data_IF_544622113321
#
_entry.id   IF_544622113321
#
_cell.length_a   1.000
_cell.length_b   1.000
_cell.length_c   1.000
_cell.angle_alpha   90.00
_cell.angle_beta   90.00
_cell.angle_gamma   90.00
#
_symmetry.space_group_name_H-M   'P 1'
#
loop_
_entity.id
_entity.type
_entity.pdbx_description
1 polymer ?
#
# COMPACT_ATOMS: atom_id res chain seq x y z
N UNK A 1 1.87 9.21 1.46
CA UNK A 1 1.63 10.33 1.91
C UNK A 1 2.78 11.57 1.39
N UNK A 2 1.50 12.26 0.10
CA UNK A 2 1.97 13.36 0.29
C UNK A 2 2.77 14.25 1.36
N UNK A 3 3.72 14.67 1.47
CA UNK A 3 5.01 15.64 1.77
C UNK A 3 3.98 17.05 2.29
N UNK A 4 3.87 17.41 3.14
CA UNK A 4 2.63 18.71 3.30
C UNK A 4 2.76 19.96 2.72
N UNK A 5 4.28 19.46 1.98
CA UNK A 5 5.22 21.04 1.07
C UNK A 5 5.37 20.34 -0.15
N UNK A 6 4.35 19.38 -0.41
CA UNK A 6 4.50 18.56 -1.76
C UNK A 6 3.81 19.69 -2.62
N UNK A 7 4.12 20.07 -4.36
CA UNK A 7 3.31 20.98 -5.13
C UNK A 7 1.85 19.91 -5.59
N UNK A 8 0.54 20.14 -5.66
CA UNK A 8 -0.59 19.46 -5.78
C UNK A 8 -0.66 19.25 -7.15
N UNK A 9 -0.84 18.20 -7.23
CA UNK A 9 -0.51 16.94 -8.32
C UNK A 9 -0.94 17.49 -9.99
N UNK A 10 -2.09 18.11 -9.89
CA UNK A 10 -2.47 18.89 -10.99
C UNK A 10 -1.55 19.81 -11.04
N UNK A 11 -1.47 21.22 -10.47
CA UNK A 11 -0.43 21.50 -10.74
C UNK A 11 1.16 21.24 -10.81
N UNK A 12 1.47 20.19 -10.85
CA UNK A 12 2.69 19.30 -11.35
C UNK A 12 2.34 18.98 -13.00
N UNK A 13 1.36 18.33 -12.83
CA UNK A 13 1.22 17.87 -14.51
C UNK A 13 1.16 19.56 -15.22
N UNK A 14 0.45 20.57 -15.10
CA UNK A 14 0.33 21.98 -15.94
C UNK A 14 2.08 22.52 -15.61
N UNK A 15 2.61 21.89 -14.99
CA UNK A 15 4.35 22.75 -15.28
C UNK A 15 4.90 21.76 -15.83
N UNK A 16 5.16 20.61 -16.29
CA UNK A 16 5.59 19.43 -16.67
C UNK A 16 4.56 19.37 -18.37
N UNK A 17 3.55 19.66 -18.45
CA UNK A 17 2.77 19.55 -19.90
C UNK A 17 3.61 21.30 -20.66
N UNK A 18 3.83 22.19 -19.56
CA UNK A 18 3.78 23.45 -20.25
C UNK A 18 5.43 23.90 -20.64
N UNK A 19 6.21 22.68 -20.57
CA UNK A 19 7.02 22.06 -21.07
C UNK A 19 7.46 21.13 -22.49
N UNK A 20 5.88 20.74 -22.37
CA UNK A 20 6.47 19.56 -23.21
C UNK A 20 6.72 18.17 -22.64
N UNK A 21 6.53 18.08 -21.67
CA UNK A 21 7.12 16.70 -21.16
C UNK A 21 5.91 15.71 -20.35
N UNK A 22 5.91 14.60 -20.61
CA UNK A 22 4.94 13.81 -20.30
C UNK A 22 4.69 13.43 -18.57
N UNK A 23 3.97 13.23 -18.06
CA UNK A 23 3.83 12.41 -16.53
C UNK A 23 3.21 11.60 -16.84
N UNK A 24 4.63 11.00 -15.84
CA UNK A 24 4.34 9.22 -15.57
C UNK A 24 4.26 9.13 -14.07
N UNK A 25 3.32 8.69 -13.38
CA UNK A 25 2.77 8.24 -12.12
C UNK A 25 2.84 6.67 -11.67
N UNK A 26 3.75 6.14 -10.57
CA UNK A 26 3.74 5.06 -10.19
C UNK A 26 2.92 5.34 -8.67
N UNK A 27 1.71 4.35 -8.99
CA UNK A 27 0.56 4.22 -8.31
C UNK A 27 0.94 3.14 -7.77
N UNK A 28 1.86 1.88 -7.71
CA UNK A 28 1.89 0.81 -7.31
C UNK A 28 1.30 0.52 -5.83
N UNK A 29 0.66 1.27 -4.92
CA UNK A 29 0.11 1.33 -3.92
C UNK A 29 -0.99 1.86 -3.51
N UNK A 30 -1.72 2.74 -4.55
CA UNK A 30 -2.76 3.36 -4.58
C UNK A 30 -3.99 2.69 -4.69
N UNK A 31 -4.21 1.55 -4.71
CA UNK A 31 -5.24 0.79 -4.79
C UNK A 31 -5.56 0.22 -3.70
N UNK A 32 -6.82 -0.51 -3.00
CA UNK A 32 -8.07 0.05 -3.70
C UNK A 32 -7.75 1.92 -2.91
N UNK A 33 -8.90 2.86 -3.53
CA UNK A 33 -10.11 2.82 -4.61
C UNK A 33 -10.26 2.46 -6.02
N UNK A 34 -10.97 1.53 -6.35
CA UNK A 34 -10.65 1.21 -7.75
C UNK A 34 -11.00 2.56 -8.67
N UNK A 35 -11.38 3.19 -7.81
CA UNK A 35 -11.72 4.73 -9.20
C UNK A 35 -10.11 5.40 -9.69
N UNK A 36 -8.80 5.16 -8.37
CA UNK A 36 -7.72 5.52 -8.44
C UNK A 36 -7.22 5.04 -10.00
N UNK A 37 -7.60 4.02 -10.28
CA UNK A 37 -6.93 3.54 -11.94
C UNK A 37 -7.18 4.37 -12.75
N UNK A 38 -8.51 5.32 -12.51
CA UNK A 38 -8.35 6.02 -13.58
C UNK A 38 -8.11 7.79 -12.88
N UNK A 39 -8.30 8.06 -11.98
CA UNK A 39 -8.05 9.12 -11.28
C UNK A 39 -7.00 9.65 -11.85
N UNK A 40 -5.65 9.17 -11.77
CA UNK A 40 -4.62 9.93 -11.89
C UNK A 40 -4.99 10.19 -13.46
N UNK A 41 -4.88 9.33 -14.28
CA UNK A 41 -5.15 10.12 -15.49
C UNK A 41 -6.30 11.60 -15.67
N UNK A 42 -7.21 11.17 -15.04
CA UNK A 42 -7.97 12.73 -15.33
C UNK A 42 -7.95 13.68 -14.56
N UNK A 43 -6.80 13.54 -13.66
CA UNK A 43 -6.11 14.37 -13.06
C UNK A 43 -4.48 14.84 -13.53
N UNK A 44 -4.50 14.54 -15.23
CA UNK A 44 -3.13 14.90 -15.70
C UNK A 44 -2.63 14.20 -16.34
N UNK A 45 -2.00 12.76 -15.33
CA UNK A 45 -0.72 11.97 -15.93
C UNK A 45 -1.46 11.84 -17.56
N UNK A 46 -0.11 11.65 -17.99
CA UNK A 46 -0.23 10.95 -19.39
C UNK A 46 -0.12 9.37 -19.29
N UNK A 47 0.59 8.51 -18.55
CA UNK A 47 0.59 7.11 -18.06
C UNK A 47 0.41 6.93 -16.09
N UNK A 48 -0.29 5.78 -16.00
CA UNK A 48 0.29 5.60 -14.66
C UNK A 48 0.63 3.82 -14.35
N UNK A 49 1.22 3.41 -13.38
CA UNK A 49 1.63 1.90 -13.33
C UNK A 49 0.73 1.61 -12.03
N UNK A 50 0.64 0.78 -11.80
CA UNK A 50 0.09 -0.16 -10.93
C UNK A 50 0.46 -1.50 -10.59
N UNK A 51 1.03 -1.85 -9.41
CA UNK A 51 1.20 -3.33 -9.05
C UNK A 51 0.00 -4.31 -9.08
N UNK A 52 0.38 -5.24 -9.90
CA UNK A 52 -0.52 -6.22 -9.80
C UNK A 52 -0.51 -7.24 -8.67
N UNK A 53 0.36 -7.88 -8.03
CA UNK A 53 0.36 -8.40 -6.87
C UNK A 53 0.39 -7.57 -5.56
N UNK A 54 0.05 -6.72 -5.29
CA UNK A 54 -0.44 -5.75 -4.11
C UNK A 54 -2.22 -5.65 -4.22
N UNK A 55 -2.56 -4.81 -3.77
CA UNK A 55 -4.10 -4.96 -3.82
C UNK A 55 -4.65 -5.69 -4.82
N UNK A 56 -4.45 -5.78 -6.31
CA UNK A 56 -5.19 -6.62 -7.18
C UNK A 56 -4.53 -8.34 -6.85
N UNK A 57 -3.97 -8.46 -6.05
CA UNK A 57 -3.41 -10.02 -5.56
C UNK A 57 -3.46 -11.36 -6.97
N UNK A 58 -2.56 -10.65 -7.74
CA UNK A 58 -2.35 -11.01 -8.79
C UNK A 58 -1.06 -11.41 -8.80
N UNK A 59 0.12 -12.01 -9.35
CA UNK A 59 1.20 -12.42 -9.26
C UNK A 59 2.26 -11.28 -9.43
N UNK A 60 2.88 -11.31 -8.63
CA UNK A 60 4.16 -10.49 -7.93
C UNK A 60 4.62 -9.43 -8.90
N UNK A 61 5.35 -10.39 -10.11
CA UNK A 61 6.11 -9.75 -11.54
C UNK A 61 5.28 -9.45 -12.09
N UNK A 62 3.79 -8.84 -11.94
CA UNK A 62 2.88 -8.12 -12.72
C UNK A 62 2.83 -6.71 -12.34
N UNK A 63 2.02 -5.68 -13.75
CA UNK A 63 1.97 -4.84 -12.98
C UNK A 63 0.91 -4.36 -14.45
N UNK A 64 0.32 -3.27 -14.06
CA UNK A 64 -0.96 -2.72 -15.19
C UNK A 64 -0.64 -1.29 -15.20
N UNK A 65 -0.26 -1.00 -16.92
CA UNK A 65 0.07 0.39 -16.90
C UNK A 65 -0.72 0.75 -18.11
N UNK A 66 -1.10 2.06 -17.51
CA UNK A 66 -2.81 3.22 -18.19
C UNK A 66 -1.83 4.21 -19.19
N UNK A 67 -2.58 4.22 -19.86
CA UNK A 67 -2.28 5.82 -20.43
C UNK A 67 -2.84 6.38 -21.95
N UNK A 68 -2.24 7.35 -22.49
CA UNK A 68 -2.47 7.84 -23.67
C UNK A 68 -1.79 6.44 -24.61
N UNK A 69 -2.52 6.42 -25.56
CA UNK A 69 -2.58 5.00 -26.69
C UNK A 69 -1.20 5.50 -27.31
N UNK A 70 -0.66 6.89 -27.47
CA UNK A 70 0.47 6.90 -28.25
C UNK A 70 2.00 6.47 -27.06
N UNK A 71 1.69 6.55 -25.55
CA UNK A 71 2.62 6.64 -24.90
C UNK A 71 2.71 4.80 -24.72
N UNK A 72 1.73 4.54 -24.37
CA UNK A 72 1.30 2.71 -24.55
C UNK A 72 1.38 1.88 -25.56
N UNK A 73 1.80 2.27 -27.04
CA UNK A 73 2.27 1.59 -27.84
C UNK A 73 3.44 1.98 -27.97
N UNK A 74 4.30 3.04 -27.46
CA UNK A 74 5.32 3.04 -27.20
C UNK A 74 6.38 2.39 -26.25
N UNK A 75 5.76 1.91 -25.30
CA UNK A 75 5.86 0.92 -24.06
C UNK A 75 6.01 -0.28 -24.71
N UNK A 76 5.08 -0.59 -25.20
CA UNK A 76 4.92 -1.98 -26.05
C UNK A 76 5.98 -2.44 -26.51
N UNK A 77 6.32 -1.20 -28.30
CA UNK A 77 7.26 -1.56 -28.82
C UNK A 77 8.61 -1.79 -27.94
N UNK A 78 9.02 -0.80 -26.66
CA UNK A 78 9.91 -1.38 -26.09
C UNK A 78 10.33 -2.41 -25.36
N UNK A 79 9.19 -3.37 -25.23
CA UNK A 79 8.59 -4.58 -23.90
C UNK A 79 9.04 -5.44 -24.56
N UNK A 80 8.75 -6.72 -24.21
CA UNK A 80 8.44 -8.15 -24.78
C UNK A 80 7.48 -8.09 -25.75
N UNK A 81 7.48 -9.24 -26.64
CA UNK A 81 8.79 -10.15 -27.29
C UNK A 81 9.51 -9.23 -28.30
N UNK A 82 9.46 -7.78 -28.31
CA UNK A 82 10.53 -6.54 -29.39
C UNK A 82 11.48 -6.56 -27.86
N UNK A 83 12.62 -6.82 -29.57
CA UNK A 83 13.95 -6.62 -28.58
C UNK A 83 14.87 -5.31 -28.44
N UNK A 84 14.14 -4.79 -27.14
CA UNK A 84 14.49 -3.16 -26.73
C UNK A 84 14.67 -3.46 -25.41
N UNK A 85 14.64 -2.29 -25.00
CA UNK A 85 15.46 -1.83 -23.64
C UNK A 85 14.48 -2.88 -22.39
N UNK A 86 13.34 -3.08 -22.60
CA UNK A 86 12.50 -3.40 -21.75
C UNK A 86 12.32 -4.77 -22.02
N UNK A 87 12.95 -5.61 -22.62
CA UNK A 87 13.03 -7.24 -23.12
C UNK A 87 13.18 -7.62 -21.80
N UNK A 88 14.03 -7.76 -20.96
CA UNK A 88 14.44 -8.16 -20.21
C UNK A 88 13.49 -7.89 -19.00
N UNK A 89 12.81 -7.66 -19.05
CA UNK A 89 11.69 -6.95 -18.00
C UNK A 89 10.01 -8.28 -18.61
N UNK A 90 10.62 -9.20 -19.11
CA UNK A 90 9.09 -10.07 -19.42
C UNK A 90 8.99 -10.52 -18.71
N UNK A 91 7.31 -10.45 -18.53
CA UNK A 91 6.07 -11.08 -17.76
C UNK A 91 5.95 -12.56 -18.47
N UNK A 92 5.96 -14.00 -17.94
CA UNK A 92 5.13 -14.77 -18.60
C UNK A 92 3.67 -14.83 -18.90
N UNK A 93 3.35 -15.80 -19.83
CA UNK A 93 2.26 -15.90 -20.22
C UNK A 93 1.16 -16.34 -18.68
N UNK A 94 1.82 -17.07 -17.96
CA UNK A 94 1.49 -17.51 -17.02
C UNK A 94 0.81 -16.64 -15.93
N UNK A 95 1.80 -15.42 -15.67
CA UNK A 95 1.66 -14.56 -14.85
C UNK A 95 0.38 -13.50 -15.55
N UNK A 96 0.48 -13.14 -16.49
CA UNK A 96 -0.57 -12.52 -17.39
C UNK A 96 -1.92 -12.88 -17.27
N UNK A 97 -2.07 -14.52 -17.77
CA UNK A 97 -3.47 -15.11 -17.14
C UNK A 97 -3.60 -14.89 -15.67
N UNK A 98 -2.75 -15.14 -14.77
CA UNK A 98 -3.00 -14.91 -13.77
C UNK A 98 -3.53 -13.60 -13.51
N UNK A 99 -3.13 -12.83 -13.55
CA UNK A 99 -3.22 -10.88 -13.56
C UNK A 99 -4.56 -10.67 -13.76
N UNK A 100 -4.70 -11.56 -15.16
CA UNK A 100 -6.56 -11.09 -15.78
C UNK A 100 -7.24 -11.96 -14.50
N UNK A 101 -7.06 -12.62 -14.54
CA UNK A 101 -7.88 -12.98 -13.28
C UNK A 101 -7.93 -12.95 -12.48
N UNK A 102 -6.90 -12.24 -11.62
CA UNK A 102 -7.07 -11.34 -10.16
C UNK A 102 -7.56 -9.86 -11.34
N UNK A 103 -7.26 -9.00 -11.90
CA UNK A 103 -8.10 -8.31 -12.31
C UNK A 103 -9.69 -8.23 -11.76
N UNK A 104 -10.15 -9.13 -12.82
CA UNK A 104 -11.64 -9.58 -13.24
C UNK A 104 -12.22 -9.45 -11.57
N UNK A 105 -11.63 -10.82 -10.76
CA UNK A 105 -11.85 -10.55 -9.50
C UNK A 105 -11.98 -9.43 -8.64
N UNK A 106 -10.83 -8.64 -8.76
CA UNK A 106 -10.87 -7.09 -8.04
C UNK A 106 -11.85 -6.29 -8.24
N UNK A 107 -12.11 -6.39 -9.59
CA UNK A 107 -13.13 -5.72 -10.35
C UNK A 107 -15.09 -5.64 -9.82
N UNK A 108 -14.67 -6.82 -9.70
CA UNK A 108 -16.26 -7.32 -9.24
C UNK A 108 -16.14 -7.63 -8.00
N UNK A 109 -15.48 -7.32 -6.62
CA UNK A 109 -15.67 -7.08 -5.30
C UNK A 109 -16.28 -5.87 -4.71
N UNK A 110 -17.05 -6.37 -3.32
CA UNK A 110 -17.64 -5.63 -3.18
C UNK A 110 -16.73 -4.69 -1.84
N UNK A 111 -16.25 -3.23 -2.85
CA UNK A 111 -15.39 -2.54 -1.92
C UNK A 111 -15.99 -1.85 -0.82
N UNK A 112 -17.12 -1.67 -0.74
CA UNK A 112 -17.40 -1.35 0.73
C UNK A 112 -17.50 -2.31 1.47
N UNK A 113 -17.76 -3.21 1.71
CA UNK A 113 -17.91 -4.46 2.40
C UNK A 113 -16.25 -4.84 2.85
N UNK A 114 -15.20 -5.01 1.57
CA UNK A 114 -14.11 -4.85 1.68
C UNK A 114 -13.31 -3.90 3.07
N UNK A 115 -13.35 -2.41 2.92
CA UNK A 115 -13.47 -1.33 3.72
C UNK A 115 -13.79 -1.69 4.84
N UNK A 116 -15.05 -1.69 4.93
CA UNK A 116 -15.74 -2.22 6.04
C UNK A 116 -14.75 -3.34 6.96
N UNK A 117 -14.83 -4.05 6.29
CA UNK A 117 -13.80 -5.78 6.88
C UNK A 117 -12.92 -4.94 7.83
N UNK A 118 -11.69 -4.46 6.76
CA UNK A 118 -10.10 -3.44 7.23
C UNK A 118 -10.48 -2.86 8.43
N UNK A 119 -11.76 -1.84 8.33
CA UNK A 119 -11.81 -0.47 9.47
C UNK A 119 -12.38 -2.15 10.78
N UNK A 120 -13.09 -2.87 11.00
CA UNK A 120 -13.54 -3.86 12.24
C UNK A 120 -12.17 -4.41 12.25
N UNK A 121 -11.22 -4.59 11.61
CA UNK A 121 -10.14 -5.45 11.89
C UNK A 121 -9.51 -4.41 12.86
N UNK A 122 -8.90 -3.16 12.30
CA UNK A 122 -8.16 -2.35 12.52
C UNK A 122 -8.59 -1.68 14.11
N UNK A 123 -10.15 -1.54 14.60
CA UNK A 123 -10.63 -1.70 15.45
C UNK A 123 -10.64 -2.57 16.61
N UNK A 124 -10.11 -4.03 16.24
CA UNK A 124 -9.81 -4.78 17.02
C UNK A 124 -8.48 -5.22 17.42
N UNK A 125 -7.53 -4.18 16.63
CA UNK A 125 -5.87 -4.13 17.08
C UNK A 125 -5.95 -3.05 17.78
N UNK A 126 -7.25 -1.62 17.69
CA UNK A 126 -6.80 -0.57 18.31
C UNK A 126 -7.04 -1.21 19.57
N UNK A 127 -8.93 -1.70 20.03
CA UNK A 127 -9.11 -2.03 20.95
C UNK A 127 -8.25 -2.90 21.43
N UNK A 128 -7.62 -3.93 21.46
CA UNK A 128 -6.65 -4.56 22.50
C UNK A 128 -5.34 -3.83 22.30
N UNK A 129 -4.68 -3.16 22.37
CA UNK A 129 -3.55 -2.05 22.53
C UNK A 129 -3.28 -0.92 23.22
N UNK A 130 -4.85 -0.50 23.36
CA UNK A 130 -5.10 0.54 24.10
C UNK A 130 -4.61 0.94 25.18
N UNK A 131 -4.60 -0.34 25.82
CA UNK A 131 -4.56 -0.25 27.16
C UNK A 131 -3.09 -0.42 27.71
N UNK A 132 -2.00 -0.28 26.59
CA UNK A 132 -0.75 -0.93 27.19
C UNK A 132 0.32 0.57 27.49
N UNK A 133 0.65 1.10 28.47
CA UNK A 133 1.01 1.64 29.46
C UNK A 133 2.11 2.36 28.43
N UNK A 134 1.76 4.06 28.12
CA UNK A 134 2.95 4.52 27.68
C UNK A 134 2.54 4.86 26.15
N UNK A 135 1.49 4.14 25.64
CA UNK A 135 1.03 4.23 24.31
C UNK A 135 -0.37 5.19 24.00
N UNK A 136 -0.41 6.03 22.49
CA UNK A 136 -1.70 6.22 22.31
C UNK A 136 -1.95 5.36 21.17
N UNK A 137 -2.89 4.65 20.86
CA UNK A 137 -3.24 3.42 19.70
C UNK A 137 -4.32 4.87 18.89
N UNK A 138 -4.46 4.66 17.57
CA UNK A 138 -5.85 5.24 16.95
C UNK A 138 -5.56 4.18 15.21
N UNK A 139 -7.08 4.57 15.18
CA UNK A 139 -7.41 4.33 13.78
C UNK A 139 -7.09 5.57 12.89
N UNK A 140 -6.26 5.02 12.03
CA UNK A 140 -6.48 6.22 10.98
C UNK A 140 -6.25 5.88 9.37
N UNK A 141 -6.79 6.70 8.56
CA UNK A 141 -7.67 6.22 7.45
C UNK A 141 -7.59 7.86 6.34
N UNK A 142 -6.85 7.94 5.40
CA UNK A 142 -6.84 9.10 4.98
C UNK A 142 -7.85 9.53 4.11
N UNK A 143 -9.00 8.55 3.68
CA UNK A 143 -10.60 8.48 3.42
C UNK A 143 -10.46 8.70 1.73
N UNK A 144 -9.48 9.32 1.28
CA UNK A 144 -9.56 9.75 0.03
C UNK A 144 -8.24 9.04 -1.30
N UNK A 145 -7.04 9.23 -0.76
CA UNK A 145 -6.58 8.17 -1.81
C UNK A 145 -6.10 6.74 -1.40
N UNK A 146 -6.45 6.29 -0.55
CA UNK A 146 -6.12 5.06 -0.33
C UNK A 146 -7.13 4.22 1.04
N UNK A 147 -8.10 3.49 0.67
CA UNK A 147 -9.03 3.13 1.80
C UNK A 147 -8.93 1.66 2.77
N UNK A 148 -7.74 1.46 2.66
CA UNK A 148 -7.41 0.53 3.81
C UNK A 148 -6.52 1.63 5.19
N UNK A 149 -7.24 1.50 5.97
CA UNK A 149 -6.77 2.34 7.22
C UNK A 149 -5.90 1.21 8.35
N UNK A 150 -5.40 1.42 8.68
CA UNK A 150 -4.19 1.84 9.63
C UNK A 150 -4.29 1.44 11.34
N UNK A 151 -4.16 0.44 11.82
CA UNK A 151 -4.10 0.75 13.68
C UNK A 151 -2.54 1.52 14.03
N UNK A 152 -2.73 2.92 14.28
CA UNK A 152 -1.11 3.32 14.37
C UNK A 152 -1.27 3.17 16.15
N UNK A 153 -0.15 2.07 16.26
CA UNK A 153 0.55 2.53 17.99
C UNK A 153 1.57 3.76 18.06
N UNK A 154 1.52 5.14 18.84
CA UNK A 154 2.36 5.95 19.00
C UNK A 154 2.94 5.56 20.24
N UNK A 155 4.16 6.03 20.57
CA UNK A 155 4.90 5.88 21.95
C UNK A 155 4.84 7.79 22.67
N UNK A 156 4.40 7.64 23.58
CA UNK A 156 4.39 8.87 24.13
C UNK A 156 5.99 9.52 24.95
N UNK A 157 5.86 10.98 25.75
CA UNK A 157 7.41 11.09 25.73
C UNK A 157 7.81 10.69 27.20
N UNK A 158 6.48 8.89 28.28
CA UNK A 158 6.45 8.73 29.23
C UNK A 158 7.06 7.39 28.60
N UNK A 159 6.87 6.67 27.69
CA UNK A 159 7.30 5.49 27.43
C UNK A 159 8.80 4.73 27.52
N UNK A 160 8.73 4.13 28.22
CA UNK A 160 9.88 3.71 29.13
C UNK A 160 10.04 1.98 28.28
N UNK A 161 9.40 1.69 27.35
CA UNK A 161 9.83 0.22 26.92
C UNK A 161 11.06 0.14 25.64
N UNK A 162 10.55 -0.46 24.74
CA UNK A 162 11.47 -0.91 23.86
C UNK A 162 11.55 0.17 23.07
N UNK A 163 12.67 0.80 22.30
CA UNK A 163 13.06 1.60 20.91
C UNK A 163 11.85 0.81 19.60
N UNK A 164 11.26 1.69 19.03
CA UNK A 164 10.96 1.03 17.52
C UNK A 164 11.85 0.25 17.16
N UNK A 165 13.19 0.13 16.83
CA UNK A 165 14.14 -0.41 16.31
C UNK A 165 13.90 -1.85 16.89
N UNK A 166 14.18 -1.92 18.26
CA UNK A 166 13.77 -3.09 19.15
C UNK A 166 12.66 -3.64 18.95
N UNK A 167 11.29 -3.56 18.62
CA UNK A 167 10.37 -3.93 18.72
C UNK A 167 10.12 -4.21 17.27
N UNK A 168 10.69 -3.99 16.64
CA UNK A 168 10.56 -4.37 14.43
C UNK A 168 11.12 -5.72 14.76
N UNK A 169 12.53 -5.56 15.23
CA UNK A 169 13.68 -6.78 15.81
C UNK A 169 13.22 -8.07 16.29
N UNK A 170 12.54 -7.75 17.53
CA UNK A 170 12.07 -8.79 18.45
C UNK A 170 10.83 -9.49 17.58
N UNK A 171 9.87 -8.32 17.05
CA UNK A 171 8.70 -9.23 16.54
C UNK A 171 9.28 -9.91 15.14
N UNK A 172 10.01 -9.67 14.35
CA UNK A 172 10.62 -10.26 13.11
C UNK A 172 11.69 -11.40 13.41
N UNK A 173 12.18 -11.31 14.60
CA UNK A 173 12.77 -12.29 15.52
C UNK A 173 11.85 -13.49 16.37
N UNK A 174 10.72 -13.03 16.45
CA UNK A 174 9.63 -13.91 17.02
C UNK A 174 9.31 -15.15 16.31
N UNK A 175 8.67 -16.17 17.18
CA UNK A 175 7.66 -17.18 16.68
C UNK A 175 6.63 -17.06 17.22
N UNK A 176 5.39 -16.82 15.72
CA UNK A 176 5.96 -16.59 14.34
C UNK A 176 6.24 -15.30 14.07
N UNK A 177 6.99 -15.18 12.83
CA UNK A 177 7.75 -13.43 12.76
C UNK A 177 6.52 -12.54 11.89
N UNK A 178 6.31 -11.36 13.10
CA UNK A 178 5.48 -10.66 12.53
C UNK A 178 6.60 -9.22 12.31
N UNK A 179 5.96 -8.93 10.91
CA UNK A 179 6.65 -7.34 10.08
C UNK A 179 5.59 -6.52 10.26
N UNK A 180 5.11 -5.37 10.66
CA UNK A 180 4.37 -4.59 10.77
C UNK A 180 5.07 -2.84 10.34
N UNK A 181 4.52 -2.06 9.80
CA UNK A 181 4.61 -0.94 9.12
C UNK A 181 5.49 -0.14 9.81
N UNK A 182 6.37 0.56 9.74
CA UNK A 182 7.26 1.73 9.69
C UNK A 182 6.21 3.07 8.93
N UNK A 183 6.04 3.91 9.98
CA UNK A 183 5.23 5.30 9.03
C UNK A 183 5.81 6.71 8.73
N UNK A 184 7.12 6.67 9.18
CA UNK A 184 8.12 7.51 9.00
C UNK A 184 8.77 8.35 10.02
N UNK A 185 8.37 8.01 11.27
CA UNK A 185 9.33 8.75 12.20
C UNK A 185 9.07 7.52 13.35
N UNK A 186 10.40 7.40 14.26
CA UNK A 186 10.61 6.92 15.14
C UNK A 186 9.97 6.45 16.45
N UNK A 187 8.59 7.58 16.43
CA UNK A 187 8.05 6.56 17.77
C UNK A 187 6.42 6.27 17.78
N UNK A 188 6.73 5.41 15.99
CA UNK A 188 4.79 4.97 15.76
C UNK A 188 5.28 3.42 14.72
N UNK A 189 4.54 2.78 15.34
CA UNK A 189 4.46 1.68 14.74
C UNK A 189 2.97 1.45 13.73
N UNK A 190 2.86 0.73 12.35
CA UNK A 190 1.17 0.61 11.95
C UNK A 190 0.91 -0.64 11.61
N UNK A 191 -0.23 -1.54 12.11
CA UNK A 191 -0.71 -2.72 11.69
C UNK A 191 -1.86 -2.21 10.13
N UNK A 192 -1.24 -3.08 9.22
CA UNK A 192 -1.92 -2.91 8.03
C UNK A 192 -2.37 -4.14 7.98
N UNK A 193 -3.93 -3.94 7.42
CA UNK A 193 -4.76 -5.32 7.93
C UNK A 193 -4.72 -5.64 6.13
N UNK A 194 -4.50 -4.95 5.46
CA UNK A 194 -4.32 -5.91 3.52
C UNK A 194 -3.85 -7.13 3.18
N UNK A 195 -2.84 -7.58 4.56
CA UNK A 195 -2.57 -9.43 3.83
C UNK A 195 -2.41 -9.82 4.95
N UNK A 196 -3.66 -9.76 5.63
CA UNK A 196 -4.12 -10.13 7.28
C UNK A 196 -5.95 -10.91 7.19
N UNK A 197 -6.36 -12.05 7.38
CA UNK A 197 -7.27 -12.51 7.86
C UNK A 197 -7.42 -12.59 9.14
N UNK A 198 -8.45 -12.42 9.74
CA UNK A 198 -8.55 -13.07 11.45
C UNK A 198 -7.87 -13.68 12.24
N UNK A 199 -7.68 -14.77 11.45
CA UNK A 199 -6.60 -15.40 12.48
C UNK A 199 -5.42 -15.18 12.87
N UNK A 200 -4.73 -14.66 11.68
CA UNK A 200 -3.28 -13.70 11.10
C UNK A 200 -3.56 -12.37 12.06
N UNK A 201 -4.61 -11.39 12.01
CA UNK A 201 -4.22 -10.61 12.96
C UNK A 201 -4.24 -10.55 14.65
N UNK A 202 -5.01 -11.69 15.06
CA UNK A 202 -5.32 -12.14 16.29
C UNK A 202 -3.55 -12.25 16.70
N UNK A 203 -2.76 -12.95 16.44
CA UNK A 203 -1.27 -13.35 16.35
C UNK A 203 -0.51 -12.13 16.10
N UNK A 204 -0.81 -11.32 15.17
CA UNK A 204 -0.26 -9.78 15.00
C UNK A 204 -0.33 -9.43 16.23
N UNK A 205 -1.64 -9.05 16.47
CA UNK A 205 -1.96 -8.24 17.81
C UNK A 205 -1.61 -8.40 19.37
N UNK A 206 -1.60 -10.30 19.35
CA UNK A 206 -0.90 -10.60 20.47
C UNK A 206 1.02 -10.16 20.29
N UNK A 207 1.05 -10.46 19.58
CA UNK A 207 2.75 -10.34 19.28
C UNK A 207 3.12 -8.83 19.16
N UNK A 208 2.17 -7.85 18.95
CA UNK A 208 2.71 -6.91 19.38
C UNK A 208 2.54 -6.25 20.65
N UNK A 209 1.38 -6.66 21.20
CA UNK A 209 1.14 -6.74 23.34
C UNK A 209 2.53 -7.00 23.68
N UNK A 210 2.69 -8.50 23.55
CA UNK A 210 3.88 -9.00 24.01
C UNK A 210 5.12 -8.24 23.98
N UNK A 211 5.79 -7.84 22.96
CA UNK A 211 6.71 -7.15 22.93
C UNK A 211 6.43 -5.45 23.08
N UNK A 212 5.53 -5.22 22.84
CA UNK A 212 5.16 -3.83 23.70
C UNK A 212 4.98 -4.17 25.54
N UNK A 213 5.07 -4.51 26.31
CA UNK A 213 4.81 -5.54 27.79
C UNK A 213 5.91 -5.75 27.94
N UNK A 214 7.13 -6.41 27.12
CA UNK A 214 8.15 -6.72 27.54
C UNK A 214 9.21 -5.81 28.01
N UNK A 215 9.46 -5.90 29.46
CA UNK A 215 10.69 -5.14 30.16
C UNK A 215 11.89 -5.21 29.76
#
# INVERSE_FOLDING_TARGET
HASRNAVPFDRFCEIAHSRGVPVVVDAANFLPPRSNMRRFIDEGADMVAFSGGKAVRGPQGTGILLGRTELIEAARANASPNNFVARSLKVSKEEIVGLITAIRVFLNEDEEAETARYTEMCRRAVDALVEVPGVTVSLEHDGRDYLIPTAVVRFSEDWRGPTQAEILSALSRGDPPVFVRTLGGPGEIGIDPINLDEETLDIVVRRVREVLLSQ
#
